data_IF_312488342192
#
_entry.id   IF_312488342192
#
_cell.length_a   1.000
_cell.length_b   1.000
_cell.length_c   1.000
_cell.angle_alpha   90.00
_cell.angle_beta   90.00
_cell.angle_gamma   90.00
#
_symmetry.space_group_name_H-M   'P 1'
#
loop_
_entity.id
_entity.type
_entity.pdbx_description
1 polymer ?
#
# COMPACT_ATOMS: atom_id res chain seq x y z
N UNK A 1 21.46 -4.39 20.94
CA UNK A 1 21.78 -2.75 20.85
C UNK A 1 20.98 -2.67 19.61
N UNK A 2 20.06 -1.52 19.58
CA UNK A 2 19.64 -1.38 18.68
C UNK A 2 20.46 -0.36 18.02
N UNK A 3 20.81 -1.37 17.21
CA UNK A 3 21.76 -0.46 15.75
C UNK A 3 21.24 0.74 15.89
N UNK A 4 22.19 1.56 15.31
CA UNK A 4 21.83 3.26 15.12
C UNK A 4 20.86 3.05 12.94
N UNK A 5 20.55 1.58 13.30
CA UNK A 5 20.01 1.17 11.81
C UNK A 5 18.96 1.67 11.43
N UNK A 6 19.19 2.27 10.58
CA UNK A 6 18.26 2.79 9.82
C UNK A 6 17.36 1.70 9.12
N UNK A 7 16.25 2.09 9.67
CA UNK A 7 14.72 1.16 8.97
C UNK A 7 14.90 1.01 7.79
N UNK A 8 14.81 0.33 6.80
CA UNK A 8 14.67 0.05 5.82
C UNK A 8 12.94 0.74 5.59
N UNK A 9 12.93 2.05 4.93
CA UNK A 9 11.41 2.25 5.02
C UNK A 9 11.04 3.01 3.49
N UNK A 10 10.42 3.02 2.77
CA UNK A 10 9.80 3.73 1.71
C UNK A 10 8.32 4.59 2.46
N UNK A 11 8.21 6.09 2.50
CA UNK A 11 7.20 6.48 2.17
C UNK A 11 6.63 7.31 1.67
N UNK A 12 5.03 7.27 1.40
CA UNK A 12 4.57 8.27 0.53
C UNK A 12 3.52 9.28 1.25
N UNK A 13 3.17 10.69 0.99
CA UNK A 13 1.98 11.18 1.90
C UNK A 13 1.46 12.44 0.93
N UNK A 14 0.26 12.46 1.00
CA UNK A 14 -0.32 13.40 0.53
C UNK A 14 -1.12 14.10 1.58
N UNK A 15 -1.60 15.56 1.64
CA UNK A 15 -2.54 16.70 2.53
C UNK A 15 -4.11 16.47 1.26
N UNK A 16 -5.11 16.25 2.00
CA UNK A 16 -6.64 16.21 1.38
C UNK A 16 -7.30 17.18 2.24
N UNK A 17 -8.09 17.66 1.24
CA UNK A 17 -9.09 18.76 2.30
C UNK A 17 -10.49 18.39 2.56
N UNK A 18 -9.71 17.60 3.53
CA UNK A 18 -11.21 16.65 3.67
C UNK A 18 -11.13 16.13 5.26
N UNK A 19 -12.16 15.82 5.99
CA UNK A 19 -11.78 15.38 7.06
C UNK A 19 -11.32 13.79 7.37
N UNK A 20 -10.94 13.37 8.07
CA UNK A 20 -9.95 11.96 7.99
C UNK A 20 -11.33 10.78 8.16
N UNK A 21 -12.70 10.69 8.35
CA UNK A 21 -13.82 10.23 8.49
C UNK A 21 -14.36 9.94 7.19
N UNK A 22 -14.36 11.33 6.69
CA UNK A 22 -14.53 11.61 5.05
C UNK A 22 -13.52 10.98 4.44
N UNK A 23 -12.38 10.97 4.66
CA UNK A 23 -11.46 9.66 4.01
C UNK A 23 -11.58 8.55 3.80
N UNK A 24 -11.43 8.05 5.29
CA UNK A 24 -11.88 6.62 5.43
C UNK A 24 -12.70 6.07 4.65
N UNK A 25 -14.09 6.83 4.46
CA UNK A 25 -14.54 6.33 3.77
C UNK A 25 -14.48 5.41 2.27
N UNK A 26 -13.14 5.49 1.82
CA UNK A 26 -12.70 5.01 0.88
C UNK A 26 -11.83 3.50 0.88
N UNK A 27 -11.69 3.26 2.60
CA UNK A 27 -11.22 2.03 3.07
C UNK A 27 -12.11 1.16 3.36
N UNK A 28 -13.94 1.67 3.30
CA UNK A 28 -14.53 1.12 3.91
C UNK A 28 -15.09 -0.10 3.82
N UNK A 29 -14.85 -0.71 1.76
CA UNK A 29 -15.62 -1.71 0.91
C UNK A 29 -14.49 -1.75 -0.18
N UNK A 30 -14.40 -3.05 -1.14
CA UNK A 30 -13.95 -3.30 -1.65
C UNK A 30 -13.67 -2.45 -3.19
N UNK A 31 -15.62 -1.90 -3.70
CA UNK A 31 -15.64 -1.16 -4.46
C UNK A 31 -14.43 -0.03 -4.43
N UNK A 32 -14.93 0.72 -3.08
CA UNK A 32 -14.27 2.03 -2.79
C UNK A 32 -12.88 2.10 -2.36
N UNK A 33 -11.84 0.82 -2.12
CA UNK A 33 -10.92 0.56 -2.03
C UNK A 33 -10.01 0.32 -3.32
N UNK A 34 -10.69 -0.53 -4.16
CA UNK A 34 -10.39 -0.64 -5.55
C UNK A 34 -10.73 0.63 -6.52
N UNK A 35 -11.44 1.76 -6.37
CA UNK A 35 -11.04 3.10 -6.94
C UNK A 35 -10.24 3.38 -6.61
N UNK A 36 -9.52 3.67 -6.02
CA UNK A 36 -7.82 4.30 -5.63
C UNK A 36 -6.69 3.57 -5.61
N UNK A 37 -6.53 2.55 -4.74
CA UNK A 37 -5.88 1.44 -4.31
C UNK A 37 -5.54 0.58 -5.48
N UNK A 38 -6.51 0.17 -6.22
CA UNK A 38 -5.93 -0.77 -7.21
C UNK A 38 -6.23 0.06 -8.14
N UNK A 39 -6.64 1.30 -8.65
CA UNK A 39 -6.70 2.04 -9.63
C UNK A 39 -5.29 1.84 -10.89
N UNK A 40 -6.43 1.27 -11.31
CA UNK A 40 -4.99 0.80 -12.76
C UNK A 40 -4.28 2.45 -13.32
N UNK A 41 -3.28 2.99 -13.39
CA UNK A 41 -3.11 3.94 -13.82
C UNK A 41 -2.02 3.79 -14.77
N UNK A 42 -3.09 4.04 -16.01
CA UNK A 42 -2.34 4.00 -17.23
C UNK A 42 -2.66 2.14 -18.06
N UNK A 43 -2.09 2.22 -19.27
CA UNK A 43 -2.28 1.18 -20.00
C UNK A 43 -0.99 0.10 -19.90
N UNK A 44 -1.23 -0.95 -19.03
CA UNK A 44 -0.45 -1.77 -18.75
C UNK A 44 1.20 -1.70 -20.13
N UNK A 45 2.26 -1.67 -19.63
CA UNK A 45 3.74 -1.15 -20.76
C UNK A 45 3.94 -2.61 -20.87
N UNK A 46 4.86 -2.76 -21.70
CA UNK A 46 5.18 -4.31 -21.77
C UNK A 46 6.53 -3.79 -21.01
N UNK A 47 6.72 -5.32 -19.89
CA UNK A 47 7.98 -5.07 -19.18
C UNK A 47 8.10 -4.44 -17.68
N UNK A 48 7.19 -3.34 -17.22
CA UNK A 48 6.51 -3.19 -16.31
C UNK A 48 5.70 -3.27 -15.88
N UNK A 49 5.40 -3.39 -13.87
CA UNK A 49 4.04 -3.45 -13.25
C UNK A 49 2.82 -2.53 -12.98
N UNK A 50 3.28 -2.23 -14.37
CA UNK A 50 1.94 -0.95 -14.20
C UNK A 50 0.60 -2.22 -14.79
N UNK A 51 -0.31 -1.56 -14.44
CA UNK A 51 -1.78 -2.45 -14.40
C UNK A 51 -2.10 -3.43 -13.43
N UNK A 52 -1.33 -2.81 -12.00
CA UNK A 52 -2.40 -3.87 -10.77
C UNK A 52 -3.66 -3.55 -10.26
N UNK A 53 -4.07 -4.39 -10.07
CA UNK A 53 -5.77 -4.19 -9.57
C UNK A 53 -5.87 -4.55 -8.52
N UNK A 54 -7.14 -4.68 -7.47
CA UNK A 54 -7.15 -5.50 -6.24
C UNK A 54 -8.36 -6.44 -6.80
N UNK A 55 -7.98 -7.56 -5.63
CA UNK A 55 -8.77 -8.68 -6.09
C UNK A 55 -9.77 -9.00 -4.53
N UNK A 56 -8.85 -8.96 -3.70
CA UNK A 56 -9.65 -9.21 -2.34
C UNK A 56 -9.30 -8.04 -1.89
N UNK A 57 -10.58 -7.77 -1.02
CA UNK A 57 -10.28 -6.57 0.22
C UNK A 57 -11.26 -7.38 1.03
N UNK A 58 -10.89 -7.55 2.50
CA UNK A 58 -12.10 -7.76 3.43
C UNK A 58 -11.33 -6.48 4.35
N UNK A 59 -12.03 -5.82 4.74
CA UNK A 59 -11.88 -4.54 5.52
C UNK A 59 -12.23 -4.53 6.93
N UNK A 60 -11.49 -5.48 7.40
CA UNK A 60 -11.53 -6.12 9.11
C UNK A 60 -10.19 -6.60 9.32
N UNK A 61 -9.61 -6.28 10.85
CA UNK A 61 -8.82 -7.10 11.11
C UNK A 61 -8.93 -8.94 11.53
N UNK A 62 -7.78 -9.48 10.55
CA UNK A 62 -8.16 -11.16 10.21
C UNK A 62 -8.49 -11.49 8.32
N UNK A 63 -9.05 -10.28 8.05
CA UNK A 63 -9.30 -9.85 6.75
C UNK A 63 -8.13 -10.10 5.59
N UNK A 64 -8.31 -10.16 4.25
CA UNK A 64 -6.84 -9.93 3.50
C UNK A 64 -7.20 -8.98 2.72
N UNK A 65 -5.89 -8.82 2.16
CA UNK A 65 -5.87 -7.33 0.76
C UNK A 65 -4.92 -8.08 -0.51
N UNK A 66 -5.18 -8.31 -1.39
CA UNK A 66 -4.58 -8.97 -2.18
C UNK A 66 -4.53 -7.62 -3.82
N UNK A 67 -3.53 -7.40 -4.50
CA UNK A 67 -3.12 -7.08 -5.78
C UNK A 67 -2.82 -8.24 -6.41
N UNK A 68 -3.15 -7.61 -7.94
CA UNK A 68 -2.54 -8.87 -8.71
C UNK A 68 -1.84 -7.68 -9.95
N UNK A 69 -0.68 -8.04 -10.17
CA UNK A 69 0.02 -7.46 -11.17
C UNK A 69 0.67 -7.79 -12.34
N UNK A 70 0.78 -7.55 -13.07
CA UNK A 70 1.87 -8.02 -14.23
C UNK A 70 3.04 -7.86 -14.54
N UNK A 71 3.79 -9.18 -14.35
CA UNK A 71 5.50 -9.44 -13.77
C UNK A 71 5.87 -10.14 -15.01
N UNK A 72 7.14 -9.39 -15.97
CA UNK A 72 7.47 -10.13 -17.16
C UNK A 72 6.40 -10.83 -17.82
N UNK A 73 5.26 -9.71 -17.50
CA UNK A 73 3.63 -10.38 -18.88
C UNK A 73 2.91 -11.92 -18.56
N UNK A 74 3.37 -12.65 -16.86
CA UNK A 74 2.62 -13.13 -16.39
C UNK A 74 1.95 -12.60 -15.04
N UNK A 75 0.69 -12.81 -14.77
CA UNK A 75 0.09 -12.20 -13.58
C UNK A 75 0.80 -12.74 -12.29
N UNK A 76 0.53 -12.56 -11.38
CA UNK A 76 1.17 -12.21 -9.95
C UNK A 76 0.36 -11.35 -8.69
N UNK A 77 0.66 -12.27 -7.73
CA UNK A 77 -0.40 -11.57 -6.53
C UNK A 77 0.96 -10.89 -5.64
N UNK A 78 0.02 -10.11 -4.57
CA UNK A 78 1.12 -10.06 -3.21
C UNK A 78 0.24 -9.45 -2.77
N UNK A 79 0.64 -9.33 -0.88
CA UNK A 79 -0.57 -8.78 -0.12
C UNK A 79 -0.31 -9.92 1.04
N UNK A 80 -1.57 -9.73 1.74
CA UNK A 80 -1.83 -10.74 2.88
C UNK A 80 -2.78 -10.31 3.94
N UNK A 81 -2.52 -10.68 5.37
CA UNK A 81 -3.94 -10.42 6.05
C UNK A 81 -3.40 -8.93 6.61
N UNK A 82 -4.97 -8.40 7.23
CA UNK A 82 -4.79 -7.38 7.60
C UNK A 82 -4.63 -7.67 9.13
N UNK A 83 -3.48 -6.63 9.48
CA UNK A 83 -3.37 -6.96 11.20
C UNK A 83 -3.61 -5.43 12.13
N UNK A 84 -3.65 -4.36 11.48
CA UNK A 84 -4.55 -3.77 12.07
C UNK A 84 -5.69 -2.76 11.29
N UNK A 85 -7.13 -2.48 11.84
CA UNK A 85 -7.75 -1.84 10.80
C UNK A 85 -8.62 -1.14 11.90
N UNK A 86 -8.37 0.45 11.97
CA UNK A 86 -8.54 1.35 13.12
C UNK A 86 -9.26 2.64 11.99
N UNK A 87 -10.74 2.65 12.06
CA UNK A 87 -11.28 3.41 11.41
C UNK A 87 -11.06 4.75 11.81
N UNK A 88 -10.77 5.91 10.57
CA UNK A 88 -10.26 6.59 10.29
C UNK A 88 -9.00 7.29 11.24
N UNK A 89 -7.91 6.11 10.76
CA UNK A 89 -6.55 6.01 11.75
C UNK A 89 -5.89 5.42 10.82
N UNK A 90 -5.66 3.55 10.41
CA UNK A 90 -4.95 2.86 10.07
C UNK A 90 -5.42 2.05 9.85
N UNK A 91 -4.68 1.47 8.69
CA UNK A 91 -4.63 0.02 7.81
C UNK A 91 -3.06 -0.11 7.68
N UNK A 92 -3.08 -1.16 8.41
CA UNK A 92 -1.58 -2.45 8.35
C UNK A 92 -2.03 -3.73 7.82
N UNK A 93 -1.24 -3.84 7.13
CA UNK A 93 -1.54 -5.58 6.13
C UNK A 93 -0.40 -5.68 6.27
N UNK A 94 0.22 -7.16 6.39
CA UNK A 94 1.15 -7.71 5.67
C UNK A 94 1.40 -8.22 4.00
N UNK A 95 2.36 -7.98 3.71
CA UNK A 95 2.74 -7.87 2.59
C UNK A 95 3.79 -9.03 2.01
N UNK A 96 3.51 -10.07 1.22
CA UNK A 96 4.52 -11.03 0.68
C UNK A 96 3.66 -11.03 -0.63
N UNK A 97 4.88 -11.82 -1.30
CA UNK A 97 4.24 -12.76 -2.58
C UNK A 97 3.57 -13.69 -2.70
N UNK A 98 2.82 -13.89 -3.43
CA UNK A 98 1.64 -15.04 -3.68
C UNK A 98 1.88 -15.64 -4.80
N UNK A 99 2.48 -17.10 -4.61
CA UNK A 99 3.04 -17.92 -3.57
C UNK A 99 4.70 -16.87 -3.61
N UNK A 100 4.86 -17.20 -2.11
CA UNK A 100 6.30 -16.33 -1.82
C UNK A 100 7.38 -17.15 -2.32
N UNK A 101 8.30 -15.90 -2.74
CA UNK A 101 9.13 -15.93 -3.58
C UNK A 101 10.64 -16.13 -3.24
N UNK A 102 10.54 -16.08 -1.81
CA UNK A 102 11.72 -16.55 -1.38
C UNK A 102 12.00 -15.48 -0.09
N UNK A 103 11.00 -14.86 0.68
CA UNK A 103 10.77 -13.87 1.39
C UNK A 103 10.95 -14.82 2.79
N UNK A 104 11.35 -14.80 3.98
CA UNK A 104 11.82 -14.98 4.92
C UNK A 104 10.32 -14.87 5.83
N UNK A 105 9.86 -13.82 5.38
CA UNK A 105 9.09 -13.33 6.36
C UNK A 105 8.00 -12.11 5.72
N UNK A 106 6.70 -11.91 5.56
CA UNK A 106 6.34 -10.63 5.11
C UNK A 106 7.24 -9.42 4.95
N UNK A 107 7.14 -8.13 4.34
CA UNK A 107 7.15 -6.59 4.53
C UNK A 107 5.86 -6.26 5.76
N UNK A 108 5.99 -5.17 5.95
CA UNK A 108 4.35 -4.60 6.36
C UNK A 108 4.19 -3.40 5.05
N UNK A 109 2.95 -3.21 5.26
CA UNK A 109 2.45 -1.74 4.49
C UNK A 109 1.61 -1.14 5.25
N UNK A 110 1.75 0.20 6.19
CA UNK A 110 0.56 0.95 6.93
C UNK A 110 0.33 2.40 6.16
N UNK A 111 -0.70 2.42 6.31
CA UNK A 111 -1.69 3.41 5.73
C UNK A 111 -2.13 4.40 6.84
N UNK A 112 -1.70 5.43 7.21
CA UNK A 112 -2.34 6.20 8.54
C UNK A 112 -3.13 6.98 7.85
N UNK A 113 -3.95 7.55 8.49
CA UNK A 113 -4.67 8.87 8.39
C UNK A 113 -4.62 10.16 9.52
N UNK A 114 -4.65 10.95 9.27
CA UNK A 114 -3.86 11.49 10.30
C UNK A 114 -4.58 13.09 10.44
N UNK A 115 -5.15 13.66 11.54
CA UNK A 115 -5.70 15.52 11.08
C UNK A 115 -4.16 16.03 10.82
N UNK A 116 -4.56 17.26 10.52
CA UNK A 116 -3.24 18.14 10.09
C UNK A 116 -4.20 19.28 9.33
N UNK A 117 -3.18 20.65 9.78
CA UNK A 117 -3.65 21.54 8.96
C UNK A 117 -5.28 21.98 8.38
N UNK A 118 -6.17 22.00 8.87
CA UNK A 118 -7.58 21.60 8.49
C UNK A 118 -8.05 20.84 7.95
N UNK A 119 -6.95 19.17 7.47
CA UNK A 119 -8.00 18.28 6.33
C UNK A 119 -6.91 17.41 6.96
N UNK A 120 -6.72 16.50 5.98
CA UNK A 120 -6.34 15.08 6.68
C UNK A 120 -4.66 14.55 5.77
N UNK A 121 -3.69 14.17 6.61
CA UNK A 121 -2.77 13.81 5.76
C UNK A 121 -3.22 12.22 5.74
N UNK A 122 -2.38 11.49 4.83
CA UNK A 122 -2.21 10.36 4.51
C UNK A 122 -1.11 10.23 4.10
N UNK A 123 -0.65 8.84 4.96
CA UNK A 123 0.40 8.19 4.59
C UNK A 123 0.70 6.96 4.40
N UNK A 124 1.66 6.33 3.20
CA UNK A 124 1.50 4.74 2.89
C UNK A 124 3.27 4.97 3.54
N UNK A 125 3.74 3.59 3.84
CA UNK A 125 4.86 3.47 4.85
C UNK A 125 5.11 1.99 4.42
N UNK A 126 5.96 1.71 3.47
CA UNK A 126 6.37 0.36 3.54
C UNK A 126 7.69 -0.20 3.97
N UNK A 127 7.49 -0.97 4.93
CA UNK A 127 8.56 -1.05 5.84
C UNK A 127 9.01 -3.15 6.44
N UNK A 128 9.37 -2.80 6.94
CA UNK A 128 9.41 -4.43 7.58
C UNK A 128 10.83 -5.10 6.93
N UNK A 129 11.36 -4.83 6.06
CA UNK A 129 12.41 -5.01 5.12
C UNK A 129 13.66 -6.07 5.71
N UNK A 130 14.03 -5.37 6.63
CA UNK A 130 15.29 -6.13 7.40
C UNK A 130 15.12 -7.67 7.43
N UNK A 131 16.03 -8.70 7.38
CA UNK A 131 15.88 -10.16 7.51
C UNK A 131 14.62 -10.82 6.71
N UNK A 132 14.28 -10.43 5.83
CA UNK A 132 13.38 -10.83 4.42
C UNK A 132 14.55 -11.42 3.29
N UNK A 133 15.36 -11.08 3.15
CA UNK A 133 16.68 -11.53 2.23
C UNK A 133 17.90 -11.51 2.77
N UNK A 134 18.97 -11.63 2.77
CA UNK A 134 20.19 -11.29 3.16
C UNK A 134 20.75 -10.25 2.75
N UNK A 135 20.53 -9.38 1.54
CA UNK A 135 20.57 -8.20 1.54
C UNK A 135 19.21 -7.08 1.39
N UNK A 136 18.30 -7.13 2.17
CA UNK A 136 17.40 -6.39 2.18
C UNK A 136 17.43 -4.63 1.68
N UNK A 137 18.84 -3.95 2.06
CA UNK A 137 18.81 -2.72 1.12
C UNK A 137 18.61 -2.81 -0.27
N UNK A 138 18.99 -3.95 -1.23
CA UNK A 138 18.44 -3.98 -2.29
C UNK A 138 17.29 -4.21 -2.74
N UNK A 139 15.96 -4.65 -2.26
CA UNK A 139 14.84 -4.74 -2.01
C UNK A 139 14.06 -3.37 -1.44
N UNK A 140 14.75 -3.23 -0.58
CA UNK A 140 14.28 -1.42 -0.40
C UNK A 140 14.26 -0.89 -1.16
N UNK A 141 15.53 -0.52 -2.06
CA UNK A 141 15.58 0.63 -3.22
C UNK A 141 14.91 -0.05 -4.23
N UNK A 142 14.51 -1.55 -4.84
CA UNK A 142 13.64 -1.32 -5.59
C UNK A 142 12.00 -0.88 -5.24
N UNK A 143 11.50 -0.79 -4.03
CA UNK A 143 10.51 -0.26 -3.95
C UNK A 143 10.40 0.82 -3.32
N UNK A 144 11.63 1.83 -3.24
CA UNK A 144 11.87 2.84 -3.32
C UNK A 144 11.66 3.74 -4.38
N UNK A 145 12.19 2.67 -5.52
CA UNK A 145 12.02 3.44 -7.00
C UNK A 145 10.58 3.01 -7.53
N UNK A 146 10.22 1.94 -7.36
CA UNK A 146 8.95 1.77 -7.86
C UNK A 146 7.56 2.46 -7.19
N UNK A 147 7.46 2.80 -5.62
CA UNK A 147 6.69 3.73 -5.05
C UNK A 147 6.30 4.86 -5.59
N UNK A 148 5.60 4.86 -6.05
CA UNK A 148 4.87 6.20 -6.89
C UNK A 148 3.89 6.98 -6.10
N UNK A 149 3.18 8.25 -6.66
CA UNK A 149 1.69 8.59 -5.53
C UNK A 149 1.03 8.60 -6.51
N UNK A 150 0.12 7.70 -7.04
CA UNK A 150 -0.86 7.07 -8.06
C UNK A 150 -1.57 6.83 -7.28
N UNK A 151 -1.40 5.65 -6.46
CA UNK A 151 -2.89 5.72 -4.88
C UNK A 151 -3.29 6.60 -4.62
N UNK A 152 -2.45 7.51 -4.15
CA UNK A 152 -2.56 8.69 -3.45
C UNK A 152 -3.03 10.18 -3.83
N UNK A 153 -2.73 10.26 -5.25
CA UNK A 153 -3.20 11.23 -6.42
C UNK A 153 -4.90 10.88 -6.40
N UNK A 154 -5.25 9.38 -6.55
CA UNK A 154 -6.63 8.75 -7.24
C UNK A 154 -6.89 9.07 -5.82
N UNK A 155 -6.74 8.50 -4.78
CA UNK A 155 -7.71 8.92 -3.38
C UNK A 155 -7.61 10.62 -3.53
N UNK A 156 -7.19 11.59 -3.47
CA UNK A 156 -7.33 12.60 -3.34
C UNK A 156 -8.62 13.46 -4.32
N UNK A 157 -8.19 12.97 -5.54
CA UNK A 157 -9.14 13.00 -6.78
C UNK A 157 -11.13 12.53 -6.37
N UNK A 158 -10.46 11.28 -5.69
CA UNK A 158 -11.88 10.52 -5.51
C UNK A 158 -12.65 11.44 -4.35
N UNK A 159 -12.02 11.72 -2.90
CA UNK A 159 -12.60 12.77 -2.02
C UNK A 159 -12.68 14.19 -2.35
N UNK A 160 -12.24 14.35 -3.21
CA UNK A 160 -12.66 15.97 -3.97
C UNK A 160 -13.53 16.25 -4.42
N UNK A 161 -14.06 15.31 -5.43
CA UNK A 161 -15.07 14.94 -6.46
C UNK A 161 -16.53 14.73 -5.89
N UNK A 162 -16.27 13.96 -4.27
CA UNK A 162 -17.33 13.91 -3.83
C UNK A 162 -18.11 15.19 -2.95
#
# INVERSE_FOLDING_TARGET
>A
MLGTDSFLVVRRSILIQASPERVWREFESFERMNGWWGAMIGEPEAGTSKGQRLVTYEPRVGGRIEMEVSLDGAPARYGGPIVVFAAARELTFENDWIPNLGWRHPTRITIRVTPALGGTLVEILHYAFEGTVDDPGEEHAGYEGGWGMTQLDALRAIVRAA
#
